data_IF_845656103164
#
_entry.id   IF_845656103164
#
_cell.length_a   1.000
_cell.length_b   1.000
_cell.length_c   1.000
_cell.angle_alpha   90.00
_cell.angle_beta   90.00
_cell.angle_gamma   90.00
#
_symmetry.space_group_name_H-M   'P 1'
#
loop_
_entity.id
_entity.type
_entity.pdbx_description
1 polymer ?
2 polymer ?
3 polymer ?
4 water ?
#
# COMPACT_ATOMS: atom_id res chain seq x y z
N UNK A 28 18.84 5.30 -3.20
CA UNK A 28 19.72 4.64 -2.19
C UNK A 28 19.78 3.12 -2.35
N UNK A 29 19.15 2.39 -1.43
CA UNK A 29 19.13 0.92 -1.46
C UNK A 29 18.29 0.29 -2.57
N UNK A 30 17.57 1.12 -3.31
CA UNK A 30 16.74 0.66 -4.41
C UNK A 30 17.63 0.51 -5.66
N UNK A 31 17.50 -0.61 -6.36
CA UNK A 31 18.30 -0.86 -7.56
C UNK A 31 17.79 0.13 -8.61
N UNK A 32 18.66 1.08 -8.96
CA UNK A 32 18.34 2.13 -9.93
C UNK A 32 18.13 1.68 -11.36
N UNK A 33 17.27 2.40 -12.06
CA UNK A 33 16.94 2.12 -13.45
C UNK A 33 17.88 2.90 -14.37
N UNK A 34 18.64 2.19 -15.18
CA UNK A 34 19.59 2.82 -16.09
C UNK A 34 18.89 3.47 -17.29
N UNK A 35 19.35 4.68 -17.66
CA UNK A 35 18.79 5.44 -18.77
C UNK A 35 18.49 4.56 -19.99
N UNK A 36 19.46 3.71 -20.33
CA UNK A 36 19.33 2.81 -21.47
C UNK A 36 18.11 1.90 -21.33
N UNK A 37 18.05 1.13 -20.25
CA UNK A 37 16.93 0.22 -20.05
C UNK A 37 15.62 0.97 -19.85
N UNK A 38 15.69 2.17 -19.30
CA UNK A 38 14.50 2.98 -19.07
C UNK A 38 13.85 3.32 -20.41
N UNK A 39 14.65 3.70 -21.40
CA UNK A 39 14.13 4.03 -22.72
C UNK A 39 13.69 2.78 -23.46
N UNK A 40 14.34 1.65 -23.17
CA UNK A 40 13.98 0.38 -23.80
C UNK A 40 12.58 0.02 -23.32
N UNK A 41 12.33 0.24 -22.03
CA UNK A 41 11.03 -0.01 -21.42
C UNK A 41 10.08 1.02 -22.02
N UNK A 42 10.56 2.26 -22.08
CA UNK A 42 9.80 3.36 -22.62
C UNK A 42 9.46 3.14 -24.09
N UNK A 43 10.27 2.33 -24.78
CA UNK A 43 10.06 2.04 -26.20
C UNK A 43 9.06 0.91 -26.44
N UNK A 44 9.31 -0.25 -25.82
CA UNK A 44 8.46 -1.42 -26.00
C UNK A 44 6.95 -1.21 -25.98
N UNK A 45 6.43 -0.43 -25.02
CA UNK A 45 5.00 -0.20 -24.95
C UNK A 45 4.61 1.16 -24.33
N UNK A 46 5.23 2.22 -24.85
CA UNK A 46 5.01 3.59 -24.40
C UNK A 46 3.54 3.98 -24.18
N UNK A 47 2.70 3.66 -25.16
CA UNK A 47 1.28 3.98 -25.11
C UNK A 47 0.51 3.46 -23.91
N UNK A 48 1.04 2.43 -23.25
CA UNK A 48 0.34 1.86 -22.11
C UNK A 48 1.09 1.94 -20.80
N UNK A 49 1.73 3.09 -20.59
CA UNK A 49 2.49 3.37 -19.38
C UNK A 49 1.94 4.66 -18.81
N UNK A 50 1.83 4.72 -17.49
CA UNK A 50 1.36 5.93 -16.83
C UNK A 50 2.49 6.93 -16.97
N UNK A 51 2.20 8.13 -17.47
CA UNK A 51 3.24 9.14 -17.63
C UNK A 51 3.93 9.52 -16.33
N UNK A 52 5.23 9.77 -16.42
CA UNK A 52 6.02 10.17 -15.27
C UNK A 52 6.32 11.68 -15.37
N UNK A 53 6.30 12.33 -14.23
CA UNK A 53 6.56 13.76 -14.14
C UNK A 53 8.05 13.99 -13.88
N UNK A 54 8.60 15.03 -14.51
CA UNK A 54 10.01 15.38 -14.36
C UNK A 54 10.44 15.45 -12.89
N UNK A 55 11.59 14.88 -12.61
CA UNK A 55 12.14 14.84 -11.26
C UNK A 55 12.34 16.19 -10.59
N UNK A 56 12.60 17.22 -11.42
CA UNK A 56 12.86 18.58 -10.92
C UNK A 56 11.66 19.29 -10.36
N UNK A 57 10.51 19.12 -11.01
CA UNK A 57 9.29 19.78 -10.61
C UNK A 57 8.23 19.04 -9.76
N UNK A 58 8.14 17.72 -9.88
CA UNK A 58 7.13 16.95 -9.13
C UNK A 58 7.31 16.97 -7.60
N UNK A 59 6.20 16.91 -6.89
CA UNK A 59 6.20 16.84 -5.44
C UNK A 59 5.31 15.65 -5.12
N UNK A 60 5.91 14.47 -5.00
CA UNK A 60 5.16 13.26 -4.72
C UNK A 60 4.85 13.14 -3.25
N UNK A 61 3.63 12.71 -2.96
CA UNK A 61 3.20 12.55 -1.59
C UNK A 61 2.85 11.09 -1.31
N UNK A 62 3.05 10.70 -0.07
CA UNK A 62 2.77 9.34 0.37
C UNK A 62 2.34 9.47 1.81
N UNK A 63 1.40 8.63 2.23
CA UNK A 63 0.91 8.69 3.58
C UNK A 63 0.97 7.34 4.25
N UNK A 64 1.54 7.32 5.44
CA UNK A 64 1.65 6.10 6.23
C UNK A 64 0.89 6.28 7.54
N UNK A 65 -0.10 5.42 7.76
CA UNK A 65 -0.90 5.43 8.98
C UNK A 65 -0.62 4.10 9.68
N UNK A 66 -0.02 4.17 10.86
CA UNK A 66 0.34 2.99 11.61
C UNK A 66 -0.18 3.03 13.03
N UNK A 67 -0.80 1.96 13.46
CA UNK A 67 -1.35 1.87 14.80
C UNK A 67 -0.67 0.74 15.58
N UNK A 68 0.16 1.12 16.53
CA UNK A 68 0.90 0.20 17.39
C UNK A 68 0.25 0.08 18.76
N UNK A 69 -0.22 1.20 19.31
CA UNK A 69 -0.87 1.25 20.62
C UNK A 69 -2.38 1.15 20.53
N UNK A 70 -2.96 0.21 21.27
CA UNK A 70 -4.42 0.04 21.28
C UNK A 70 -4.93 0.01 22.71
N UNK A 71 -6.15 0.48 22.90
CA UNK A 71 -6.77 0.54 24.21
C UNK A 71 -7.32 -0.78 24.74
N UNK A 72 -7.73 -1.67 23.84
CA UNK A 72 -8.29 -2.97 24.25
C UNK A 72 -7.85 -4.14 23.37
N UNK A 73 -6.66 -4.07 22.80
CA UNK A 73 -6.14 -5.12 21.93
C UNK A 73 -4.63 -5.20 22.14
N UNK A 74 -4.03 -6.39 22.00
CA UNK A 74 -2.57 -6.48 22.19
C UNK A 74 -1.73 -5.59 21.28
N UNK A 75 -0.82 -4.83 21.88
CA UNK A 75 0.06 -3.92 21.16
C UNK A 75 0.74 -4.58 19.96
N UNK A 76 0.77 -3.87 18.84
CA UNK A 76 1.40 -4.38 17.63
C UNK A 76 2.90 -4.16 17.68
N UNK A 77 3.56 -4.93 18.54
CA UNK A 77 5.01 -4.87 18.71
C UNK A 77 5.69 -5.19 17.38
N UNK A 78 6.56 -4.30 16.93
CA UNK A 78 7.27 -4.53 15.69
C UNK A 78 6.91 -3.50 14.63
N UNK A 79 5.84 -2.75 14.86
CA UNK A 79 5.40 -1.71 13.93
C UNK A 79 6.52 -0.73 13.64
N UNK A 80 7.20 -0.28 14.68
CA UNK A 80 8.31 0.66 14.57
C UNK A 80 9.27 0.30 13.43
N UNK A 81 9.45 -1.00 13.21
CA UNK A 81 10.36 -1.49 12.16
C UNK A 81 9.70 -1.43 10.79
N UNK A 82 8.39 -1.63 10.75
CA UNK A 82 7.66 -1.58 9.50
C UNK A 82 7.67 -0.14 9.03
N UNK A 83 7.36 0.77 9.96
CA UNK A 83 7.34 2.20 9.66
C UNK A 83 8.69 2.58 9.07
N UNK A 84 9.75 2.38 9.82
CA UNK A 84 11.10 2.70 9.37
C UNK A 84 11.33 2.12 7.99
N UNK A 85 10.84 0.91 7.78
CA UNK A 85 11.01 0.23 6.52
C UNK A 85 10.36 0.89 5.33
N UNK A 86 9.05 1.07 5.40
CA UNK A 86 8.28 1.68 4.32
C UNK A 86 8.70 3.11 4.02
N UNK A 87 8.85 3.92 5.06
CA UNK A 87 9.26 5.31 4.91
C UNK A 87 10.53 5.45 4.07
N UNK A 88 11.62 4.80 4.47
CA UNK A 88 12.84 4.88 3.70
C UNK A 88 12.62 4.49 2.27
N UNK A 89 11.83 3.43 2.07
CA UNK A 89 11.57 2.92 0.73
C UNK A 89 10.89 3.97 -0.11
N UNK A 90 9.74 4.45 0.36
CA UNK A 90 8.99 5.44 -0.37
C UNK A 90 9.83 6.67 -0.73
N UNK A 91 10.61 7.13 0.25
CA UNK A 91 11.46 8.28 0.06
C UNK A 91 12.44 8.01 -1.08
N UNK A 92 13.08 6.84 -1.07
CA UNK A 92 14.02 6.51 -2.14
C UNK A 92 13.32 6.33 -3.48
N UNK A 93 11.99 6.24 -3.44
CA UNK A 93 11.20 6.10 -4.66
C UNK A 93 10.81 7.48 -5.15
N UNK A 94 11.06 8.48 -4.31
CA UNK A 94 10.77 9.85 -4.65
C UNK A 94 9.49 10.40 -4.05
N UNK A 95 9.12 9.93 -2.85
CA UNK A 95 7.91 10.38 -2.20
C UNK A 95 8.14 11.09 -0.87
N UNK A 96 7.37 12.14 -0.60
CA UNK A 96 7.47 12.85 0.66
C UNK A 96 6.54 12.03 1.54
N UNK A 97 7.08 11.50 2.63
CA UNK A 97 6.29 10.65 3.50
C UNK A 97 5.79 11.30 4.76
N UNK A 98 4.47 11.35 4.87
CA UNK A 98 3.80 11.90 6.02
C UNK A 98 3.42 10.68 6.88
N UNK A 99 3.93 10.63 8.12
CA UNK A 99 3.64 9.50 9.02
C UNK A 99 2.65 9.86 10.14
N UNK A 100 1.67 8.99 10.38
CA UNK A 100 0.67 9.21 11.42
C UNK A 100 0.53 7.97 12.27
N UNK A 101 0.58 8.14 13.58
CA UNK A 101 0.50 7.00 14.47
C UNK A 101 -0.68 6.98 15.41
N UNK A 102 -1.18 5.77 15.65
CA UNK A 102 -2.30 5.49 16.56
C UNK A 102 -3.48 6.44 16.43
N UNK A 103 -4.26 6.24 15.37
CA UNK A 103 -5.43 7.04 15.11
C UNK A 103 -6.68 6.20 15.29
N UNK A 104 -7.79 6.89 15.33
CA UNK A 104 -9.10 6.28 15.48
C UNK A 104 -9.66 6.37 14.08
N UNK A 105 -10.66 5.55 13.76
CA UNK A 105 -11.26 5.57 12.43
C UNK A 105 -11.56 7.01 12.06
N UNK A 106 -12.21 7.72 12.97
CA UNK A 106 -12.55 9.11 12.75
C UNK A 106 -11.28 9.83 12.31
N UNK A 107 -10.27 9.82 13.18
CA UNK A 107 -9.03 10.50 12.85
C UNK A 107 -8.45 10.07 11.51
N UNK A 108 -8.61 8.80 11.16
CA UNK A 108 -8.08 8.30 9.90
C UNK A 108 -8.89 8.87 8.75
N UNK A 109 -10.19 8.96 8.95
CA UNK A 109 -11.10 9.49 7.95
C UNK A 109 -10.82 11.00 7.74
N UNK A 110 -10.41 11.68 8.81
CA UNK A 110 -10.09 13.10 8.76
C UNK A 110 -8.76 13.30 8.02
N UNK A 111 -7.74 12.59 8.47
CA UNK A 111 -6.41 12.67 7.88
C UNK A 111 -6.46 12.40 6.39
N UNK A 112 -7.35 11.50 6.00
CA UNK A 112 -7.52 11.16 4.58
C UNK A 112 -8.09 12.34 3.82
N UNK A 113 -9.14 12.96 4.35
CA UNK A 113 -9.73 14.11 3.69
C UNK A 113 -8.65 15.19 3.53
N UNK A 114 -7.78 15.30 4.53
CA UNK A 114 -6.69 16.27 4.50
C UNK A 114 -5.72 15.96 3.38
N UNK A 115 -5.23 14.72 3.35
CA UNK A 115 -4.30 14.22 2.33
C UNK A 115 -4.86 14.35 0.92
N UNK A 116 -6.17 14.15 0.78
CA UNK A 116 -6.84 14.26 -0.50
C UNK A 116 -6.85 15.71 -0.98
N UNK A 117 -6.78 16.65 -0.04
CA UNK A 117 -6.79 18.07 -0.37
C UNK A 117 -5.42 18.70 -0.50
N UNK A 118 -4.37 18.00 -0.10
CA UNK A 118 -3.01 18.53 -0.19
C UNK A 118 -2.76 19.11 -1.58
N UNK A 119 -2.08 20.27 -1.64
CA UNK A 119 -1.76 20.95 -2.89
C UNK A 119 -0.63 20.29 -3.67
N UNK A 120 0.25 19.56 -2.98
CA UNK A 120 1.37 18.89 -3.63
C UNK A 120 0.96 17.90 -4.71
N UNK A 121 -0.25 17.34 -4.60
CA UNK A 121 -0.75 16.35 -5.57
C UNK A 121 -0.88 16.91 -6.98
N UNK A 122 -1.22 18.20 -7.09
CA UNK A 122 -1.38 18.86 -8.38
C UNK A 122 -0.15 18.65 -9.24
N UNK A 123 1.00 18.55 -8.58
CA UNK A 123 2.25 18.36 -9.27
C UNK A 123 2.90 17.00 -8.97
N UNK A 124 2.07 15.97 -8.83
CA UNK A 124 2.52 14.61 -8.54
C UNK A 124 2.02 13.73 -9.67
N UNK A 125 2.57 12.52 -9.79
CA UNK A 125 2.16 11.60 -10.86
C UNK A 125 1.54 10.31 -10.36
N UNK A 126 1.50 10.15 -9.03
CA UNK A 126 0.98 8.96 -8.39
C UNK A 126 1.00 9.22 -6.90
N UNK A 127 0.57 8.23 -6.12
CA UNK A 127 0.59 8.34 -4.68
C UNK A 127 0.51 6.96 -4.02
N UNK A 128 1.08 6.87 -2.82
CA UNK A 128 1.10 5.63 -2.08
C UNK A 128 0.47 5.82 -0.73
N UNK A 129 -0.50 4.98 -0.40
CA UNK A 129 -1.14 5.05 0.91
C UNK A 129 -0.79 3.72 1.55
N UNK A 130 -0.39 3.77 2.82
CA UNK A 130 0.00 2.57 3.54
C UNK A 130 -0.65 2.52 4.91
N UNK A 131 -1.39 1.46 5.18
CA UNK A 131 -2.05 1.29 6.47
C UNK A 131 -1.46 0.06 7.14
N UNK A 132 -1.32 0.13 8.47
CA UNK A 132 -0.79 -0.99 9.24
C UNK A 132 -1.47 -0.99 10.59
N UNK A 133 -2.22 -2.04 10.89
CA UNK A 133 -2.88 -2.17 12.18
C UNK A 133 -3.69 -3.43 12.19
N UNK A 134 -4.26 -3.76 13.34
CA UNK A 134 -5.07 -4.95 13.44
C UNK A 134 -6.25 -4.75 12.50
N UNK A 135 -6.95 -5.82 12.19
CA UNK A 135 -8.09 -5.68 11.32
C UNK A 135 -8.99 -6.89 11.34
N UNK A 136 -10.16 -6.72 10.74
CA UNK A 136 -11.13 -7.78 10.63
C UNK A 136 -11.45 -7.88 9.14
N UNK A 137 -12.41 -8.72 8.79
CA UNK A 137 -12.76 -8.92 7.39
C UNK A 137 -13.37 -7.71 6.71
N UNK A 138 -14.13 -6.94 7.46
CA UNK A 138 -14.79 -5.76 6.92
C UNK A 138 -13.92 -4.49 6.81
N UNK A 139 -12.93 -4.34 7.71
CA UNK A 139 -12.09 -3.16 7.65
C UNK A 139 -10.90 -3.09 8.58
N UNK A 140 -10.23 -1.93 8.59
CA UNK A 140 -9.05 -1.71 9.41
C UNK A 140 -9.42 -1.24 10.82
N UNK A 141 -8.70 -1.71 11.82
CA UNK A 141 -9.00 -1.33 13.20
C UNK A 141 -8.34 -0.04 13.65
N UNK A 142 -9.15 0.83 14.24
CA UNK A 142 -8.68 2.11 14.79
C UNK A 142 -8.23 1.88 16.23
N UNK A 143 -7.49 2.83 16.81
CA UNK A 143 -6.99 2.69 18.18
C UNK A 143 -7.99 2.33 19.27
N UNK A 144 -9.17 2.94 19.25
CA UNK A 144 -10.17 2.67 20.29
C UNK A 144 -11.17 1.59 19.91
N UNK A 145 -10.69 0.46 19.39
CA UNK A 145 -11.59 -0.61 19.00
C UNK A 145 -11.72 -1.72 20.01
N UNK A 146 -12.97 -2.19 20.19
CA UNK A 146 -13.26 -3.28 21.10
C UNK A 146 -14.27 -4.21 20.44
N UNK A 147 -14.44 -5.40 21.00
CA UNK A 147 -15.37 -6.40 20.46
C UNK A 147 -16.80 -5.88 20.43
N UNK A 148 -17.24 -5.25 21.54
CA UNK A 148 -18.59 -4.73 21.64
C UNK A 148 -18.82 -3.31 21.10
N UNK A 149 -17.75 -2.53 20.99
CA UNK A 149 -17.85 -1.17 20.45
C UNK A 149 -16.83 -0.99 19.32
N UNK A 150 -17.29 -1.11 18.06
CA UNK A 150 -16.48 -0.97 16.84
C UNK A 150 -15.77 0.37 16.62
N UNK A 151 -14.66 0.30 15.90
CA UNK A 151 -13.83 1.44 15.55
C UNK A 151 -13.02 1.00 14.33
N UNK A 152 -13.71 0.73 13.23
CA UNK A 152 -13.03 0.26 12.04
C UNK A 152 -13.31 1.12 10.83
N UNK A 153 -12.32 1.21 9.97
CA UNK A 153 -12.41 1.97 8.72
C UNK A 153 -12.71 0.99 7.58
N UNK A 154 -13.92 1.09 7.05
CA UNK A 154 -14.36 0.24 5.94
C UNK A 154 -13.45 0.48 4.71
N UNK A 155 -12.94 -0.60 4.13
CA UNK A 155 -12.04 -0.48 2.98
C UNK A 155 -12.55 0.33 1.81
N UNK A 156 -13.84 0.23 1.48
CA UNK A 156 -14.35 1.00 0.35
C UNK A 156 -14.30 2.52 0.59
N UNK A 157 -14.23 2.92 1.87
CA UNK A 157 -14.16 4.32 2.24
C UNK A 157 -12.85 4.96 1.76
N UNK A 158 -11.75 4.22 1.85
CA UNK A 158 -10.45 4.72 1.39
C UNK A 158 -10.53 4.96 -0.10
N UNK A 159 -11.10 4.01 -0.83
CA UNK A 159 -11.24 4.13 -2.27
C UNK A 159 -12.18 5.26 -2.63
N UNK A 160 -13.14 5.48 -1.74
CA UNK A 160 -14.14 6.51 -1.94
C UNK A 160 -13.58 7.92 -1.77
N UNK A 161 -12.79 8.11 -0.73
CA UNK A 161 -12.19 9.42 -0.47
C UNK A 161 -11.09 9.87 -1.41
N UNK A 162 -10.52 8.94 -2.19
CA UNK A 162 -9.45 9.28 -3.11
C UNK A 162 -9.85 9.20 -4.58
N UNK A 163 -11.13 9.03 -4.86
CA UNK A 163 -11.56 8.96 -6.24
C UNK A 163 -11.66 10.30 -6.94
N UNK A 164 -11.99 10.28 -8.23
CA UNK A 164 -12.13 11.49 -9.04
C UNK A 164 -13.06 12.58 -8.45
N UNK A 165 -14.12 12.18 -7.76
CA UNK A 165 -15.02 13.15 -7.16
C UNK A 165 -14.38 13.82 -5.94
N UNK A 166 -14.01 13.02 -4.93
CA UNK A 166 -13.40 13.57 -3.71
C UNK A 166 -11.91 13.93 -3.78
N UNK A 167 -11.25 13.68 -4.90
CA UNK A 167 -9.82 14.01 -5.03
C UNK A 167 -9.37 14.06 -6.49
N UNK A 168 -9.93 15.03 -7.26
CA UNK A 168 -9.61 15.21 -8.68
C UNK A 168 -8.14 15.47 -9.00
N UNK A 169 -7.35 15.86 -8.00
CA UNK A 169 -5.94 16.11 -8.22
C UNK A 169 -5.28 14.82 -8.68
N UNK A 170 -5.84 13.68 -8.28
CA UNK A 170 -5.27 12.40 -8.65
C UNK A 170 -5.93 11.63 -9.79
N UNK A 171 -6.84 12.27 -10.51
CA UNK A 171 -7.49 11.63 -11.64
C UNK A 171 -6.38 11.24 -12.63
N UNK A 172 -6.53 10.10 -13.28
CA UNK A 172 -5.52 9.62 -14.24
C UNK A 172 -4.12 9.41 -13.66
N UNK A 173 -4.02 9.30 -12.34
CA UNK A 173 -2.74 9.08 -11.69
C UNK A 173 -2.84 7.90 -10.73
N UNK A 174 -1.79 7.06 -10.68
CA UNK A 174 -1.71 5.87 -9.82
C UNK A 174 -1.94 6.11 -8.34
N UNK A 175 -2.83 5.33 -7.77
CA UNK A 175 -3.14 5.43 -6.35
C UNK A 175 -3.02 4.02 -5.81
N UNK A 176 -1.86 3.74 -5.24
CA UNK A 176 -1.53 2.45 -4.68
C UNK A 176 -1.73 2.37 -3.18
N UNK A 177 -2.68 1.55 -2.74
CA UNK A 177 -2.94 1.37 -1.31
C UNK A 177 -2.31 0.04 -0.87
N UNK A 178 -1.58 0.07 0.23
CA UNK A 178 -0.88 -1.09 0.76
C UNK A 178 -1.38 -1.26 2.20
N UNK A 179 -1.94 -2.42 2.51
CA UNK A 179 -2.48 -2.69 3.83
C UNK A 179 -1.88 -3.89 4.53
N UNK A 180 -1.41 -3.66 5.75
CA UNK A 180 -0.83 -4.68 6.59
C UNK A 180 -1.80 -4.82 7.75
N UNK A 181 -2.73 -5.75 7.63
CA UNK A 181 -3.72 -5.96 8.66
C UNK A 181 -4.35 -7.32 8.56
N UNK A 182 -4.78 -7.85 9.70
CA UNK A 182 -5.45 -9.15 9.73
C UNK A 182 -6.78 -8.94 9.05
N UNK A 183 -7.31 -10.00 8.47
CA UNK A 183 -8.59 -9.92 7.79
C UNK A 183 -9.59 -10.79 8.52
N UNK A 184 -9.25 -11.20 9.75
CA UNK A 184 -10.13 -12.04 10.53
C UNK A 184 -9.33 -12.81 11.58
N UNK A 185 -9.74 -14.05 11.84
CA UNK A 185 -9.07 -14.89 12.83
C UNK A 185 -8.59 -16.24 12.29
N UNK A 186 -9.19 -16.68 11.18
CA UNK A 186 -8.83 -17.94 10.56
C UNK A 186 -7.36 -17.95 10.21
N UNK A 187 -6.70 -19.09 10.34
CA UNK A 187 -5.26 -19.24 10.05
C UNK A 187 -4.93 -19.44 8.56
N UNK A 188 -5.97 -19.39 7.72
CA UNK A 188 -5.78 -19.52 6.28
C UNK A 188 -5.27 -20.78 5.64
N UNK A 189 -5.33 -21.90 6.35
CA UNK A 189 -4.84 -23.16 5.81
C UNK A 189 -5.74 -24.35 6.02
N UNK A 190 -5.61 -25.32 5.12
CA UNK A 190 -6.35 -26.57 5.15
C UNK A 190 -5.33 -27.68 4.93
N UNK A 191 -5.64 -28.90 5.38
CA UNK A 191 -4.71 -30.01 5.21
C UNK A 191 -5.04 -30.85 3.97
N UNK A 192 -4.01 -31.48 3.43
CA UNK A 192 -4.18 -32.38 2.30
C UNK A 192 -3.26 -33.60 2.53
N UNK A 193 -3.67 -34.77 2.04
CA UNK A 193 -2.93 -36.01 2.24
C UNK A 193 -1.81 -36.34 1.26
N UNK A 194 -0.67 -36.72 1.82
CA UNK A 194 0.52 -37.13 1.08
C UNK A 194 1.62 -37.39 2.12
N UNK B 1 -15.91 24.09 -21.28
CA UNK B 1 -17.19 23.34 -21.16
C UNK B 1 -16.95 22.25 -20.12
N UNK B 2 -17.67 21.14 -20.22
CA UNK B 2 -17.49 20.03 -19.28
C UNK B 2 -17.52 18.69 -19.99
N UNK B 3 -16.78 17.75 -19.40
CA UNK B 3 -16.68 16.40 -19.92
C UNK B 3 -16.87 15.43 -18.75
N UNK B 4 -17.25 14.19 -19.07
CA UNK B 4 -17.44 13.15 -18.07
C UNK B 4 -16.11 12.43 -17.82
N UNK B 5 -15.94 11.92 -16.60
CA UNK B 5 -14.74 11.20 -16.23
C UNK B 5 -15.17 10.01 -15.35
N UNK B 6 -14.36 8.95 -15.28
CA UNK B 6 -14.72 7.78 -14.46
C UNK B 6 -14.56 8.14 -13.00
N UNK B 7 -15.58 7.82 -12.19
CA UNK B 7 -15.51 8.13 -10.77
C UNK B 7 -14.39 7.38 -10.07
N UNK B 8 -14.14 6.15 -10.49
CA UNK B 8 -13.09 5.34 -9.87
C UNK B 8 -12.13 4.79 -10.91
N UNK B 9 -10.85 5.09 -10.76
CA UNK B 9 -9.88 4.59 -11.70
C UNK B 9 -8.48 4.81 -11.18
N UNK B 10 -7.55 4.00 -11.71
CA UNK B 10 -6.14 4.04 -11.39
C UNK B 10 -5.79 3.66 -9.96
N UNK B 11 -6.61 2.78 -9.39
CA UNK B 11 -6.41 2.28 -8.02
C UNK B 11 -5.79 0.89 -8.01
N UNK B 12 -5.35 0.49 -6.83
CA UNK B 12 -4.79 -0.82 -6.63
C UNK B 12 -4.39 -1.03 -5.19
N UNK B 13 -5.11 -1.92 -4.54
CA UNK B 13 -4.87 -2.29 -3.16
C UNK B 13 -4.02 -3.55 -3.14
N UNK B 14 -3.32 -3.77 -2.03
CA UNK B 14 -2.48 -4.95 -1.89
C UNK B 14 -2.50 -5.23 -0.40
N UNK B 15 -3.25 -6.26 -0.02
CA UNK B 15 -3.38 -6.67 1.38
C UNK B 15 -2.44 -7.79 1.76
N UNK B 16 -2.07 -7.81 3.04
CA UNK B 16 -1.15 -8.80 3.56
C UNK B 16 -1.67 -10.24 3.56
N UNK B 17 -2.99 -10.38 3.53
CA UNK B 17 -3.58 -11.69 3.55
C UNK B 17 -4.88 -11.74 2.78
N UNK B 18 -5.47 -12.92 2.73
CA UNK B 18 -6.72 -13.14 2.06
C UNK B 18 -7.82 -12.98 3.10
N UNK B 19 -9.06 -12.67 2.67
CA UNK B 19 -10.23 -12.48 3.53
C UNK B 19 -10.40 -13.60 4.54
N UNK B 20 -10.87 -13.24 5.73
CA UNK B 20 -11.08 -14.17 6.84
C UNK B 20 -9.77 -14.61 7.47
N UNK B 21 -8.66 -14.32 6.82
CA UNK B 21 -7.37 -14.76 7.34
C UNK B 21 -6.43 -13.72 7.95
N UNK B 22 -5.64 -14.17 8.93
CA UNK B 22 -4.70 -13.33 9.64
C UNK B 22 -3.43 -13.12 8.84
N UNK B 23 -2.54 -12.27 9.37
CA UNK B 23 -1.26 -11.95 8.75
C UNK B 23 -0.28 -12.02 9.91
N UNK B 24 0.96 -12.34 9.62
CA UNK B 24 1.96 -12.47 10.67
C UNK B 24 2.81 -11.25 10.94
N UNK B 25 3.42 -11.22 12.12
CA UNK B 25 4.24 -10.09 12.55
C UNK B 25 5.24 -10.54 13.62
N UNK B 26 6.48 -10.07 13.54
CA UNK B 26 7.52 -10.42 14.52
C UNK B 26 8.02 -9.16 15.24
N UNK B 27 8.09 -9.18 16.58
CA UNK B 27 8.53 -8.06 17.44
C UNK B 27 9.84 -7.36 17.06
N UNK B 28 10.76 -8.10 16.45
CA UNK B 28 12.04 -7.53 16.04
C UNK B 28 12.32 -7.72 14.55
N UNK B 29 11.29 -8.08 13.79
CA UNK B 29 11.41 -8.29 12.35
C UNK B 29 10.24 -7.65 11.60
N UNK B 30 9.25 -7.18 12.35
CA UNK B 30 8.09 -6.57 11.74
C UNK B 30 7.27 -7.54 10.91
N UNK B 31 6.35 -7.00 10.14
CA UNK B 31 5.49 -7.80 9.30
C UNK B 31 6.25 -8.43 8.15
N UNK B 32 5.96 -9.70 7.91
CA UNK B 32 6.60 -10.42 6.81
C UNK B 32 6.21 -9.80 5.49
N UNK B 33 4.92 -9.48 5.35
CA UNK B 33 4.39 -8.87 4.13
C UNK B 33 5.19 -7.64 3.80
N UNK B 34 5.37 -6.78 4.79
CA UNK B 34 6.10 -5.54 4.66
C UNK B 34 7.55 -5.76 4.30
N UNK B 35 8.30 -6.45 5.17
CA UNK B 35 9.69 -6.70 4.89
C UNK B 35 9.89 -7.31 3.51
N UNK B 36 8.94 -8.13 3.08
CA UNK B 36 9.02 -8.76 1.78
C UNK B 36 8.65 -7.82 0.64
N UNK B 37 7.64 -6.97 0.85
CA UNK B 37 7.22 -5.99 -0.17
C UNK B 37 8.43 -5.13 -0.45
N UNK B 38 9.06 -4.67 0.63
CA UNK B 38 10.23 -3.84 0.52
C UNK B 38 11.31 -4.59 -0.25
N UNK B 39 11.70 -5.77 0.23
CA UNK B 39 12.74 -6.57 -0.43
C UNK B 39 12.55 -6.62 -1.93
N UNK B 40 11.33 -6.92 -2.36
CA UNK B 40 11.04 -7.03 -3.78
C UNK B 40 11.04 -5.68 -4.46
N UNK B 41 10.55 -4.67 -3.75
CA UNK B 41 10.50 -3.33 -4.30
C UNK B 41 11.94 -2.90 -4.62
N UNK B 42 12.84 -2.99 -3.64
CA UNK B 42 14.24 -2.62 -3.82
C UNK B 42 14.86 -3.35 -4.99
N UNK B 43 14.43 -4.59 -5.20
CA UNK B 43 14.97 -5.42 -6.25
C UNK B 43 14.43 -5.24 -7.68
N UNK B 44 13.12 -5.23 -7.83
CA UNK B 44 12.53 -5.14 -9.16
C UNK B 44 11.89 -3.83 -9.58
N UNK B 45 11.95 -2.80 -8.74
CA UNK B 45 11.34 -1.52 -9.10
C UNK B 45 11.93 -0.98 -10.39
N UNK B 46 13.20 -1.30 -10.65
CA UNK B 46 13.86 -0.84 -11.85
C UNK B 46 13.36 -1.48 -13.15
N UNK B 47 12.92 -2.73 -13.11
CA UNK B 47 12.50 -3.40 -14.34
C UNK B 47 11.09 -3.91 -14.46
N UNK B 48 10.35 -3.98 -13.36
CA UNK B 48 9.00 -4.51 -13.42
C UNK B 48 7.98 -3.50 -12.99
N UNK B 49 6.79 -3.56 -13.57
CA UNK B 49 5.71 -2.65 -13.20
C UNK B 49 5.17 -3.12 -11.86
N UNK B 50 4.50 -2.22 -11.15
CA UNK B 50 3.96 -2.51 -9.84
C UNK B 50 3.14 -3.81 -9.75
N UNK B 51 2.20 -4.02 -10.67
CA UNK B 51 1.38 -5.23 -10.66
C UNK B 51 2.24 -6.50 -10.64
N UNK B 52 3.22 -6.53 -11.52
CA UNK B 52 4.14 -7.67 -11.61
C UNK B 52 4.86 -7.84 -10.30
N UNK B 53 5.41 -6.76 -9.74
CA UNK B 53 6.12 -6.82 -8.46
C UNK B 53 5.23 -7.40 -7.36
N UNK B 54 3.97 -7.00 -7.35
CA UNK B 54 3.04 -7.51 -6.35
C UNK B 54 2.89 -9.01 -6.50
N UNK B 55 2.75 -9.46 -7.75
CA UNK B 55 2.62 -10.89 -8.02
C UNK B 55 3.86 -11.60 -7.46
N UNK B 56 5.04 -11.10 -7.81
CA UNK B 56 6.27 -11.70 -7.32
C UNK B 56 6.25 -11.83 -5.80
N UNK B 57 5.55 -10.94 -5.12
CA UNK B 57 5.47 -11.00 -3.67
C UNK B 57 4.57 -12.17 -3.29
N UNK B 58 3.40 -12.26 -3.92
CA UNK B 58 2.48 -13.35 -3.64
C UNK B 58 3.21 -14.67 -3.81
N UNK B 59 3.97 -14.77 -4.89
CA UNK B 59 4.75 -15.96 -5.22
C UNK B 59 5.73 -16.41 -4.13
N UNK B 60 6.28 -15.48 -3.37
CA UNK B 60 7.21 -15.83 -2.30
C UNK B 60 6.49 -16.38 -1.07
N UNK B 61 5.18 -16.29 -1.07
CA UNK B 61 4.37 -16.79 0.04
C UNK B 61 3.68 -18.10 -0.37
N UNK B 62 4.01 -18.57 -1.57
CA UNK B 62 3.44 -19.79 -2.15
C UNK B 62 3.65 -21.08 -1.35
N UNK B 63 4.87 -21.30 -0.86
CA UNK B 63 5.15 -22.48 -0.06
C UNK B 63 4.93 -22.07 1.41
N UNK B 64 3.88 -22.61 2.04
CA UNK B 64 3.47 -22.35 3.43
C UNK B 64 4.54 -22.66 4.48
N UNK B 65 5.23 -21.61 4.93
CA UNK B 65 6.29 -21.76 5.93
C UNK B 65 5.75 -21.78 7.36
N UNK B 66 4.76 -22.62 7.63
CA UNK B 66 4.18 -22.69 8.97
C UNK B 66 3.30 -21.49 9.22
N UNK B 67 3.91 -20.31 9.23
CA UNK B 67 3.22 -19.04 9.41
C UNK B 67 2.64 -18.66 8.04
N UNK B 68 1.76 -19.52 7.52
CA UNK B 68 1.14 -19.35 6.21
C UNK B 68 0.44 -18.01 6.03
N UNK B 69 0.59 -17.44 4.83
CA UNK B 69 0.00 -16.14 4.49
C UNK B 69 -0.08 -15.99 2.99
N UNK B 70 -1.17 -15.44 2.49
CA UNK B 70 -1.31 -15.24 1.06
C UNK B 70 -1.83 -13.86 0.73
N UNK B 71 -0.95 -12.97 0.27
CA UNK B 71 -1.21 -11.59 -0.10
C UNK B 71 -2.16 -11.45 -1.28
N UNK B 72 -3.16 -10.60 -1.13
CA UNK B 72 -4.15 -10.39 -2.18
C UNK B 72 -4.10 -8.99 -2.79
N UNK B 73 -4.24 -8.93 -4.10
CA UNK B 73 -4.26 -7.68 -4.84
C UNK B 73 -5.77 -7.45 -5.08
N UNK B 74 -6.27 -6.28 -4.72
CA UNK B 74 -7.70 -6.01 -4.88
C UNK B 74 -8.09 -4.69 -5.52
N UNK B 75 -9.34 -4.64 -5.99
CA UNK B 75 -9.95 -3.48 -6.62
C UNK B 75 -9.00 -2.76 -7.58
N UNK B 76 -8.43 -3.52 -8.50
CA UNK B 76 -7.50 -2.98 -9.46
C UNK B 76 -8.20 -2.33 -10.63
N UNK B 77 -7.87 -1.05 -10.86
CA UNK B 77 -8.42 -0.28 -11.98
C UNK B 77 -7.29 0.38 -12.75
N UNK B 78 -6.08 -0.13 -12.56
CA UNK B 78 -4.93 0.40 -13.28
C UNK B 78 -5.11 0.01 -14.73
N UNK B 79 -5.30 1.01 -15.58
CA UNK B 79 -5.46 0.77 -17.00
C UNK B 79 -4.11 0.72 -17.74
N UNK B 80 -3.01 0.90 -17.02
CA UNK B 80 -1.69 0.89 -17.65
C UNK B 80 -0.66 0.31 -16.69
N UNK B 81 0.54 0.03 -17.21
CA UNK B 81 1.59 -0.50 -16.37
C UNK B 81 2.16 0.70 -15.65
N UNK B 82 2.53 0.50 -14.39
CA UNK B 82 3.08 1.57 -13.59
C UNK B 82 4.49 1.23 -13.16
N UNK B 83 5.46 1.67 -13.94
CA UNK B 83 6.86 1.44 -13.59
C UNK B 83 7.27 2.63 -12.74
N UNK B 84 8.02 2.40 -11.68
CA UNK B 84 8.47 3.46 -10.79
C UNK B 84 9.76 4.16 -11.20
N UNK B 85 10.32 3.75 -12.34
CA UNK B 85 11.57 4.32 -12.90
C UNK B 85 12.50 4.95 -11.85
N UNK B 86 12.81 4.21 -10.76
CA UNK B 86 13.67 4.75 -9.72
C UNK B 86 14.99 5.22 -10.30
N UNK B 87 15.45 6.36 -9.82
CA UNK B 87 16.69 6.93 -10.33
C UNK B 87 16.43 8.24 -11.04
N UNK B 88 15.14 8.54 -11.21
CA UNK B 88 14.67 9.77 -11.84
C UNK B 88 13.15 9.85 -11.77
C UNK C 1 7.00 -14.45 17.80
N UNK C 2 5.87 -14.94 17.31
CA UNK C 2 5.16 -14.34 16.19
C UNK C 2 3.73 -14.10 16.66
N UNK C 3 3.07 -13.08 16.11
CA UNK C 3 1.70 -12.77 16.52
C UNK C 3 0.76 -12.60 15.35
N UNK C 4 -0.50 -12.33 15.65
CA UNK C 4 -1.53 -12.14 14.64
C UNK C 4 -1.75 -10.65 14.45
N UNK C 5 -1.79 -10.22 13.19
CA UNK C 5 -2.04 -8.83 12.87
C UNK C 5 -3.50 -8.69 12.50
#
# INVERSE_FOLDING_TARGET
>A
SQGVLSSFPAPQAVQDNPAMPTSSGSEGNVKLCSLEEAQRIWKQKSAEIYPIMDKSSRTRLALIICNEEFDSIPRRTGAEVDITGMTMLLQNLGYSVDVKKNLTASDMTTELEAFAHRPEHKTSDSTFLVFMSHGIREGICGKKHSEQVPDILQLNAIFNMLNTKNCPSLKDKPKVIIIQACRGDSPGVVWFKD
>B
AIKKAHIEKDFIAFCSSTPDNVSWRHPTMGSVFIGRLIEHMQEYACSCDVEEIFRKVRFSFEQPAGRAQMPTTERVTLTRCFYLFPGH
>C
XWEHD
#
